data_IF_270395679831
#
_entry.id   IF_270395679831
#
_cell.length_a   1.000
_cell.length_b   1.000
_cell.length_c   1.000
_cell.angle_alpha   90.00
_cell.angle_beta   90.00
_cell.angle_gamma   90.00
#
_symmetry.space_group_name_H-M   'P 1'
#
loop_
_entity.id
_entity.type
_entity.pdbx_description
1 polymer ?
#
# COMPACT_ATOMS: atom_id res chain seq x y z
N UNK A 1 -4.11 18.57 9.21
CA UNK A 1 -4.00 17.55 9.09
C UNK A 1 -2.97 16.68 9.04
N UNK A 2 -2.26 15.39 9.19
CA UNK A 2 -0.76 14.85 9.32
C UNK A 2 -1.82 13.45 8.40
N UNK A 3 -0.61 13.13 7.47
CA UNK A 3 -0.51 12.36 6.25
C UNK A 3 0.78 11.42 6.42
N UNK A 4 0.44 10.48 6.47
CA UNK A 4 1.35 9.48 6.04
C UNK A 4 1.42 9.03 4.26
N UNK A 5 3.03 9.45 4.59
CA UNK A 5 3.51 9.30 2.58
C UNK A 5 3.43 8.17 2.66
N UNK A 6 4.00 6.83 3.06
CA UNK A 6 4.15 5.03 2.74
C UNK A 6 4.85 5.08 1.20
N UNK A 7 4.53 4.12 0.89
CA UNK A 7 5.50 3.97 -0.72
C UNK A 7 4.69 4.60 -1.44
N UNK A 8 5.35 5.33 -2.72
CA UNK A 8 4.89 5.96 -3.77
C UNK A 8 5.48 5.10 -5.10
N UNK A 9 4.98 4.12 -5.71
CA UNK A 9 5.36 3.21 -6.71
C UNK A 9 4.52 3.62 -7.72
N UNK A 10 5.64 3.41 -9.13
CA UNK A 10 4.38 3.03 -10.38
C UNK A 10 4.29 1.21 -10.42
N UNK A 11 3.16 1.48 -11.36
CA UNK A 11 2.49 -0.11 -11.84
C UNK A 11 3.13 -0.42 -12.07
N UNK A 12 4.64 -0.41 -12.84
CA UNK A 12 5.48 -0.86 -13.40
C UNK A 12 6.69 -1.64 -12.24
N UNK A 13 6.93 -0.40 -11.01
CA UNK A 13 7.68 -1.03 -10.15
C UNK A 13 6.95 -1.88 -9.00
N UNK A 14 5.71 -2.05 -8.80
CA UNK A 14 4.62 -3.07 -8.18
C UNK A 14 4.76 -3.96 -8.72
N UNK A 15 4.57 -4.26 -10.19
CA UNK A 15 4.94 -5.09 -11.28
C UNK A 15 6.34 -6.31 -10.58
N UNK A 16 7.05 -5.50 -10.99
CA UNK A 16 8.51 -5.71 -10.62
C UNK A 16 8.80 -6.33 -8.93
N UNK A 17 8.47 -5.21 -8.00
CA UNK A 17 8.52 -5.99 -7.07
C UNK A 17 7.41 -7.20 -6.24
N UNK A 18 6.85 -7.66 -7.27
CA UNK A 18 5.99 -8.77 -6.95
C UNK A 18 6.65 -10.01 -7.57
N UNK A 19 7.16 -9.61 -8.80
CA UNK A 19 7.47 -10.85 -9.80
C UNK A 19 8.78 -11.39 -9.09
N UNK A 20 9.84 -10.20 -8.24
CA UNK A 20 10.75 -10.66 -7.60
C UNK A 20 10.32 -11.48 -6.74
N UNK A 21 9.13 -11.38 -5.83
CA UNK A 21 8.86 -11.93 -4.34
C UNK A 21 8.64 -13.30 -5.00
N UNK A 22 8.00 -13.48 -5.81
CA UNK A 22 7.06 -14.29 -6.40
C UNK A 22 8.08 -16.00 -7.03
N UNK A 23 9.53 -14.90 -7.39
CA UNK A 23 10.63 -15.49 -8.31
C UNK A 23 10.16 -16.17 -9.59
N UNK A 24 9.20 -15.40 -10.46
CA UNK A 24 8.45 -15.58 -11.86
C UNK A 24 8.51 -14.35 -12.29
N UNK A 25 8.10 -14.07 -13.48
CA UNK A 25 7.88 -13.27 -14.85
C UNK A 25 6.14 -12.68 -14.29
N UNK A 26 5.97 -11.97 -13.76
CA UNK A 26 4.33 -11.09 -14.01
C UNK A 26 3.95 -10.55 -15.41
N UNK A 27 2.54 -10.87 -16.15
CA UNK A 27 2.22 -10.03 -16.87
C UNK A 27 1.25 -9.45 -17.07
N UNK A 28 2.00 -7.78 -17.00
CA UNK A 28 0.41 -7.36 -16.52
C UNK A 28 0.15 -6.74 -18.38
N UNK A 29 -1.51 -6.07 -18.18
CA UNK A 29 -2.18 -6.35 -19.33
C UNK A 29 -3.55 -4.96 -18.82
N UNK A 30 -3.11 -4.14 -19.49
CA UNK A 30 -4.29 -2.92 -19.82
C UNK A 30 -5.46 -3.62 -19.53
N UNK A 31 -6.56 -2.66 -18.76
CA UNK A 31 -7.58 -3.17 -18.85
C UNK A 31 -8.30 -2.58 -20.18
N UNK A 32 -9.48 -3.88 -20.40
CA UNK A 32 -9.81 -3.46 -21.78
C UNK A 32 -11.50 -2.12 -21.48
N UNK A 33 -10.79 -1.51 -21.18
CA UNK A 33 -11.53 0.38 -21.26
C UNK A 33 -12.53 0.37 -21.94
N UNK A 34 -12.21 -0.01 -23.75
CA UNK A 34 -13.10 0.08 -24.51
C UNK A 34 -14.18 -1.16 -24.76
N UNK A 35 -14.58 -2.37 -24.07
CA UNK A 35 -15.11 -3.47 -24.07
C UNK A 35 -16.44 -2.97 -22.64
N UNK A 36 -15.40 -2.23 -21.47
CA UNK A 36 -16.38 -1.85 -20.26
C UNK A 36 -17.11 -0.50 -20.87
N UNK A 37 -17.05 0.20 -22.06
CA UNK A 37 -17.29 1.29 -22.76
C UNK A 37 -18.89 0.83 -23.53
N UNK A 38 -18.34 -0.04 -24.14
CA UNK A 38 -19.39 -0.69 -24.63
C UNK A 38 -20.72 -1.44 -24.03
N UNK A 39 -20.28 -1.94 -22.82
CA UNK A 39 -21.16 -2.78 -22.26
C UNK A 39 -21.67 -1.68 -21.34
N UNK A 40 -21.45 -0.12 -20.81
CA UNK A 40 -21.63 0.52 -19.85
C UNK A 40 -23.42 0.87 -20.07
N UNK A 41 -23.73 1.05 -20.78
CA UNK A 41 -25.09 1.27 -21.18
C UNK A 41 -26.17 0.39 -20.77
N UNK A 42 -25.93 -0.65 -20.75
CA UNK A 42 -26.78 -1.84 -20.43
C UNK A 42 -26.30 -2.53 -18.68
N UNK A 43 -24.94 -1.92 -17.85
CA UNK A 43 -25.11 -2.35 -17.11
C UNK A 43 -24.57 -1.01 -16.02
N UNK A 44 -25.16 -0.38 -15.13
CA UNK A 44 -24.91 1.09 -14.23
C UNK A 44 -23.57 0.68 -13.89
N UNK A 45 -23.24 -0.64 -12.70
CA UNK A 45 -21.78 -0.77 -12.34
C UNK A 45 -21.00 -0.10 -13.03
N UNK A 46 -20.77 -0.68 -14.72
CA UNK A 46 -19.85 -0.58 -15.36
C UNK A 46 -19.41 0.91 -15.65
N UNK A 47 -20.94 1.99 -15.84
CA UNK A 47 -20.76 3.28 -15.84
C UNK A 47 -19.92 3.64 -14.30
N UNK A 48 -19.91 3.30 -13.28
CA UNK A 48 -19.20 3.47 -12.39
C UNK A 48 -18.13 3.42 -11.89
N UNK A 49 -17.82 2.27 -12.80
CA UNK A 49 -15.89 2.02 -13.17
C UNK A 49 -15.83 2.90 -13.95
N UNK A 50 -16.20 3.23 -14.99
CA UNK A 50 -15.85 4.48 -15.93
C UNK A 50 -15.41 5.54 -15.48
N UNK A 51 -16.47 6.39 -14.79
CA UNK A 51 -16.10 7.46 -14.26
C UNK A 51 -14.86 7.52 -12.88
N UNK A 52 -14.55 5.96 -12.01
CA UNK A 52 -13.91 6.03 -11.37
C UNK A 52 -12.02 5.53 -11.91
N UNK A 53 -12.20 5.60 -13.47
CA UNK A 53 -11.36 5.27 -14.09
C UNK A 53 -9.99 6.39 -14.59
N UNK A 54 -10.11 7.79 -13.70
CA UNK A 54 -9.50 8.73 -13.31
C UNK A 54 -8.35 7.78 -12.37
N UNK A 55 -8.70 7.45 -11.27
CA UNK A 55 -7.86 6.94 -10.01
C UNK A 55 -6.78 5.65 -10.71
N UNK A 56 -7.40 5.21 -11.52
CA UNK A 56 -6.10 4.28 -12.42
C UNK A 56 -4.96 5.23 -13.15
N UNK A 57 -4.96 6.48 -13.60
CA UNK A 57 -4.26 6.87 -14.53
C UNK A 57 -3.49 8.79 -13.57
N UNK A 58 -3.81 8.79 -13.06
CA UNK A 58 -3.55 9.68 -12.14
C UNK A 58 -2.86 9.06 -10.97
N UNK A 59 -1.31 9.30 -10.78
CA UNK A 59 -0.31 8.80 -9.47
C UNK A 59 -1.25 9.89 -8.12
N UNK A 60 -1.11 9.34 -7.46
CA UNK A 60 -1.81 9.92 -6.01
C UNK A 60 -0.92 9.29 -5.24
N UNK A 61 -0.45 10.81 -4.62
CA UNK A 61 0.64 10.71 -3.48
C UNK A 61 0.16 11.88 -2.22
N UNK A 62 0.33 11.27 -1.32
CA UNK A 62 0.43 11.27 -0.16
C UNK A 62 1.48 12.87 0.80
N UNK A 63 1.41 14.06 0.93
CA UNK A 63 2.21 14.70 1.71
C UNK A 63 2.61 14.64 3.10
N UNK A 64 3.65 13.29 3.21
CA UNK A 64 4.00 13.18 4.44
C UNK A 64 4.80 14.30 5.40
N UNK A 65 5.42 15.43 4.84
CA UNK A 65 6.24 16.34 5.52
C UNK A 65 5.71 17.22 6.95
N UNK A 66 4.45 16.91 7.30
CA UNK A 66 4.09 17.70 8.54
C UNK A 66 4.26 16.72 8.73
N UNK A 67 4.36 15.12 8.68
CA UNK A 67 4.23 14.13 9.86
C UNK A 67 5.28 13.79 10.46
N UNK A 68 6.50 14.42 9.19
CA UNK A 68 7.86 14.07 9.38
C UNK A 68 8.96 14.91 10.39
N UNK A 69 7.86 16.23 9.93
CA UNK A 69 8.33 17.80 10.95
C UNK A 69 8.06 17.12 12.35
N UNK A 70 7.04 16.24 12.48
CA UNK A 70 6.28 16.37 14.46
C UNK A 70 7.54 15.13 14.61
N UNK A 71 7.93 14.12 14.18
CA UNK A 71 8.20 13.06 14.43
C UNK A 71 9.32 12.19 14.44
N UNK A 72 10.05 13.02 13.32
CA UNK A 72 11.51 13.29 12.88
C UNK A 72 11.22 12.24 11.64
N UNK A 73 12.59 11.45 11.08
CA UNK A 73 12.18 10.50 9.75
C UNK A 73 11.43 9.27 10.17
N UNK A 74 10.72 9.15 9.53
CA UNK A 74 9.45 7.74 9.25
C UNK A 74 10.12 6.77 8.93
N UNK A 75 10.14 5.51 9.85
CA UNK A 75 10.43 4.51 9.31
C UNK A 75 9.82 3.53 8.50
N UNK A 76 10.96 3.46 7.43
CA UNK A 76 10.17 3.25 6.10
C UNK A 76 10.66 1.26 6.22
N UNK A 77 9.89 0.39 6.27
CA UNK A 77 10.40 -1.05 5.60
C UNK A 77 10.59 -0.91 4.14
N UNK A 78 11.68 -1.75 3.80
CA UNK A 78 11.96 -1.83 2.52
C UNK A 78 11.00 -2.81 1.47
N UNK A 79 10.60 -2.29 0.08
CA UNK A 79 9.54 -3.07 -0.62
C UNK A 79 9.68 -4.58 -0.92
N UNK A 80 10.66 -4.66 -0.94
CA UNK A 80 10.97 -6.45 -1.18
C UNK A 80 10.25 -7.27 0.12
N UNK A 81 10.70 -6.27 1.50
CA UNK A 81 10.09 -7.24 2.50
C UNK A 81 8.90 -7.07 2.75
N UNK A 82 8.56 -5.84 2.17
CA UNK A 82 6.34 -5.91 2.03
C UNK A 82 5.92 -6.65 1.42
N UNK A 83 6.53 -6.64 0.17
CA UNK A 83 6.17 -7.70 -0.84
C UNK A 83 5.64 -8.73 -0.66
N UNK A 84 6.92 -9.87 -0.46
CA UNK A 84 6.74 -10.60 0.70
C UNK A 84 5.99 -11.29 1.44
N UNK A 85 5.91 -10.29 2.39
CA UNK A 85 4.77 -10.16 3.63
C UNK A 85 3.30 -10.66 3.36
N UNK A 86 3.08 -9.42 2.16
CA UNK A 86 2.07 -9.46 1.58
C UNK A 86 1.83 -10.76 1.11
N UNK A 87 2.66 -11.25 0.12
CA UNK A 87 2.38 -12.47 -0.54
C UNK A 87 2.38 -13.67 0.07
N UNK A 88 3.20 -13.99 1.11
CA UNK A 88 2.66 -14.68 2.14
C UNK A 88 1.41 -14.50 2.84
N UNK A 89 0.95 -13.90 3.05
CA UNK A 89 -0.17 -13.43 4.06
C UNK A 89 -1.48 -14.03 3.23
N UNK A 90 -1.63 -13.79 1.73
CA UNK A 90 -2.11 -14.13 0.49
C UNK A 90 -2.09 -15.50 0.47
N UNK A 91 -1.01 -16.22 0.60
CA UNK A 91 -1.00 -17.84 0.56
C UNK A 91 -0.54 -17.85 -1.07
N UNK A 92 0.16 -17.14 -1.42
CA UNK A 92 0.93 -17.24 -3.01
C UNK A 92 2.65 -17.41 -2.86
N UNK A 93 2.49 -17.43 -1.21
CA UNK A 93 4.35 -17.99 -1.55
C UNK A 93 4.09 -18.79 -0.30
N UNK A 94 4.85 -19.75 0.26
CA UNK A 94 5.05 -20.51 1.05
C UNK A 94 5.85 -19.42 2.19
N UNK A 95 4.87 -19.55 2.95
CA UNK A 95 5.40 -18.69 4.34
C UNK A 95 6.92 -19.08 4.52
N UNK A 96 8.15 -18.12 3.94
CA UNK A 96 9.24 -18.16 4.62
C UNK A 96 9.53 -17.33 5.65
N UNK A 97 9.58 -18.31 6.80
CA UNK A 97 9.13 -17.73 8.59
C UNK A 97 9.58 -16.18 8.59
N UNK A 98 8.41 -15.24 8.42
CA UNK A 98 8.72 -13.77 8.89
C UNK A 98 8.72 -14.10 9.98
N UNK A 99 9.71 -13.95 10.34
CA UNK A 99 10.15 -13.07 12.02
C UNK A 99 9.10 -11.79 11.66
N UNK A 100 8.16 -12.16 12.80
CA UNK A 100 7.18 -11.09 13.25
C UNK A 100 7.92 -9.97 13.92
N UNK A 101 7.90 -9.18 12.56
CA UNK A 101 8.54 -7.75 13.07
C UNK A 101 7.45 -7.39 14.13
N UNK A 102 8.43 -6.97 15.36
CA UNK A 102 7.89 -7.12 16.71
C UNK A 102 6.68 -6.14 16.68
N UNK A 103 5.76 -6.10 16.81
CA UNK A 103 4.92 -4.97 17.56
C UNK A 103 5.63 -4.17 18.14
N UNK A 104 6.35 -2.76 18.47
CA UNK A 104 6.58 -2.20 19.63
C UNK A 104 5.52 -2.25 20.10
N UNK A 105 5.32 -2.95 21.33
CA UNK A 105 4.03 -3.26 22.39
C UNK A 105 4.16 -1.61 22.66
N UNK A 106 3.00 -0.64 23.13
CA UNK A 106 2.51 0.51 23.58
C UNK A 106 3.41 0.58 24.73
N UNK A 107 5.04 1.23 24.20
CA UNK A 107 5.72 1.96 25.46
C UNK A 107 4.21 2.73 26.30
N UNK A 108 4.17 2.04 27.44
CA UNK A 108 3.45 2.23 28.10
C UNK A 108 3.50 3.93 28.91
N UNK A 109 2.30 5.06 28.36
CA UNK A 109 2.10 6.49 28.57
C UNK A 109 2.05 6.19 30.20
N UNK A 110 3.12 5.83 31.18
CA UNK A 110 3.00 6.07 33.02
C UNK A 110 3.52 7.63 33.10
N UNK A 111 2.13 8.55 32.61
CA UNK A 111 1.91 9.46 32.80
C UNK A 111 2.07 9.93 34.63
N UNK A 112 3.25 10.30 35.03
CA UNK A 112 3.41 10.29 36.47
C UNK A 112 2.42 11.27 36.54
N UNK A 113 1.83 10.83 37.66
CA UNK A 113 0.47 11.12 38.89
C UNK A 113 1.71 12.09 39.51
N UNK A 114 1.69 13.46 39.78
CA UNK A 114 2.30 14.08 40.74
C UNK A 114 2.15 14.13 42.08
N UNK A 115 3.01 13.93 42.88
CA UNK A 115 2.21 14.16 44.14
C UNK A 115 2.10 16.03 44.75
N UNK A 116 0.63 16.88 44.99
CA UNK A 116 1.00 17.47 45.60
C UNK A 116 0.47 17.10 47.60
N UNK A 117 1.45 18.61 47.79
CA UNK A 117 1.59 17.88 49.12
C UNK A 117 0.33 18.64 50.18
#
# INVERSE_FOLDING_TARGET
>A
MLHFAGHTLTGAQLQQALADALGRPLRSQPMAWWALRLASPFVPMLRALLEMRHLWTRPHQLDGRRLQALIGPEPHTPLPQVAAACLTQLGQVPAATATPAATPAPAALRSAARPAG
#
